data_IF_596452591515
#
_entry.id   IF_596452591515
#
_cell.length_a   1.000
_cell.length_b   1.000
_cell.length_c   1.000
_cell.angle_alpha   90.00
_cell.angle_beta   90.00
_cell.angle_gamma   90.00
#
_symmetry.space_group_name_H-M   'P 1'
#
loop_
_entity.id
_entity.type
_entity.pdbx_description
1 polymer ?
#
# COMPACT_ATOMS: atom_id res chain seq x y z
N UNK A 1 -4.16 10.50 -13.08
CA UNK A 1 -3.60 9.94 -11.65
C UNK A 1 -4.18 8.45 -11.31
N UNK A 2 -3.65 7.39 -11.40
CA UNK A 2 -4.27 6.10 -11.31
C UNK A 2 -3.13 5.19 -11.16
N UNK A 3 -3.53 4.17 -9.86
CA UNK A 3 -3.51 2.59 -9.37
C UNK A 3 -1.61 3.20 -8.94
N UNK A 4 -1.38 3.71 -7.90
CA UNK A 4 -0.15 4.01 -7.74
C UNK A 4 0.96 2.43 -7.51
N UNK A 5 1.96 2.90 -7.80
CA UNK A 5 3.21 2.23 -7.65
C UNK A 5 4.40 3.21 -6.42
N UNK A 6 4.78 2.24 -5.68
CA UNK A 6 6.39 3.02 -5.19
C UNK A 6 7.22 1.53 -5.05
N UNK A 7 9.01 2.23 -5.60
CA UNK A 7 9.68 1.01 -6.20
C UNK A 7 10.43 0.94 -5.02
N UNK A 8 11.66 0.00 -5.49
CA UNK A 8 11.68 -0.91 -6.34
C UNK A 8 11.66 -2.18 -5.65
N UNK A 9 10.31 -2.70 -4.96
CA UNK A 9 10.20 -3.91 -5.07
C UNK A 9 8.50 -4.07 -4.78
N UNK A 10 8.88 -4.34 -6.14
CA UNK A 10 6.90 -4.55 -6.12
C UNK A 10 6.10 -4.92 -5.25
N UNK A 11 4.93 -4.50 -5.54
CA UNK A 11 3.50 -4.68 -4.39
C UNK A 11 2.46 -5.06 -5.62
N UNK A 12 1.63 -5.68 -4.99
CA UNK A 12 0.35 -5.58 -5.79
C UNK A 12 -1.02 -5.66 -4.83
N UNK A 13 -1.55 -5.37 -5.29
CA UNK A 13 -2.90 -4.66 -4.95
C UNK A 13 -4.55 -4.95 -5.22
N UNK A 14 -5.02 -5.07 -4.17
CA UNK A 14 -6.19 -5.93 -4.44
C UNK A 14 -7.76 -5.06 -3.35
N UNK A 15 -8.21 -3.97 -4.57
CA UNK A 15 -9.62 -3.19 -3.64
C UNK A 15 -10.71 -4.60 -2.92
N UNK A 16 -11.14 -3.94 -1.88
CA UNK A 16 -11.91 -4.78 -1.42
C UNK A 16 -12.97 -5.26 -1.83
N UNK A 17 -13.53 -6.32 -2.19
CA UNK A 17 -14.49 -6.76 -2.53
C UNK A 17 -15.09 -6.58 -4.19
N UNK A 18 -14.80 -6.03 -4.72
CA UNK A 18 -14.64 -5.26 -6.30
C UNK A 18 -13.68 -5.68 -7.16
N UNK A 19 -13.72 -6.17 -8.05
CA UNK A 19 -12.43 -6.47 -9.14
C UNK A 19 -12.19 -5.48 -9.35
N UNK A 20 -11.25 -4.45 -8.67
CA UNK A 20 -11.19 -3.43 -9.69
C UNK A 20 -10.16 -3.53 -11.32
N UNK A 21 -10.52 -2.28 -12.41
CA UNK A 21 -9.71 -2.91 -13.35
C UNK A 21 -8.49 -2.62 -12.89
N UNK A 22 -7.71 -3.22 -13.46
CA UNK A 22 -6.40 -2.41 -13.91
C UNK A 22 -5.75 -1.57 -14.37
N UNK A 23 -5.35 -0.32 -13.58
CA UNK A 23 -5.61 0.75 -14.28
C UNK A 23 -6.13 2.20 -13.74
N UNK A 24 -7.92 1.84 -12.75
CA UNK A 24 -8.44 2.40 -12.56
C UNK A 24 -8.07 3.46 -11.20
N UNK A 25 -8.64 4.16 -11.14
CA UNK A 25 -7.84 5.49 -9.83
C UNK A 25 -8.43 5.14 -8.72
N UNK A 26 -7.29 4.98 -7.94
CA UNK A 26 -7.74 4.56 -6.31
C UNK A 26 -8.34 6.04 -5.71
N UNK A 27 -9.35 6.25 -5.95
CA UNK A 27 -10.19 7.51 -5.02
C UNK A 27 -9.57 7.62 -3.60
N UNK A 28 -9.90 9.30 -3.35
CA UNK A 28 -9.65 9.39 -2.23
C UNK A 28 -10.98 8.43 -1.27
N UNK A 29 -10.57 8.34 -0.10
CA UNK A 29 -11.65 7.54 1.02
C UNK A 29 -11.60 6.15 0.04
N UNK A 30 -11.43 5.57 -0.74
CA UNK A 30 -11.05 4.17 -1.20
C UNK A 30 -10.26 3.42 -0.07
N UNK A 31 -10.82 2.24 0.21
CA UNK A 31 -10.30 1.43 0.80
C UNK A 31 -9.10 0.18 -0.44
N UNK A 32 -8.16 0.28 0.44
CA UNK A 32 -7.12 -0.46 -0.29
C UNK A 32 -6.32 -1.59 0.60
N UNK A 33 -5.94 -2.75 -0.01
CA UNK A 33 -5.14 -3.69 1.24
C UNK A 33 -3.25 -3.75 0.47
N UNK A 34 -2.77 -3.18 0.64
CA UNK A 34 -1.07 -3.09 0.40
C UNK A 34 -0.59 -4.37 0.55
N UNK A 35 -0.13 -5.28 -0.73
CA UNK A 35 0.41 -6.50 -0.60
C UNK A 35 1.91 -6.59 -0.80
N UNK A 36 3.47 -7.01 0.05
CA UNK A 36 4.09 -6.93 -0.17
C UNK A 36 4.97 -8.35 -1.35
N UNK A 37 5.53 -8.06 -2.33
CA UNK A 37 5.67 -9.25 -3.34
C UNK A 37 6.16 -9.97 -2.96
N UNK A 38 7.42 -9.58 -2.52
CA UNK A 38 8.90 -10.73 -2.06
C UNK A 38 7.85 -11.53 -1.17
N UNK A 39 6.78 -11.59 -0.04
CA UNK A 39 6.53 -12.44 0.82
C UNK A 39 4.81 -12.65 0.16
N UNK A 40 4.66 -12.07 -0.77
CA UNK A 40 3.36 -11.72 -0.78
C UNK A 40 2.32 -11.61 1.14
N UNK A 41 3.00 -10.94 1.49
CA UNK A 41 1.86 -10.64 3.04
C UNK A 41 1.08 -9.23 2.29
N UNK A 42 0.39 -9.33 3.66
CA UNK A 42 -0.65 -7.96 3.60
C UNK A 42 0.40 -6.91 4.50
N UNK A 43 0.14 -5.86 4.26
CA UNK A 43 0.38 -4.48 5.54
C UNK A 43 -1.14 -4.51 6.75
N UNK A 44 -0.68 -4.96 7.55
CA UNK A 44 -1.95 -5.40 8.50
C UNK A 44 -1.78 -4.73 9.78
N UNK A 45 -2.57 -4.10 10.46
CA UNK A 45 -2.43 -3.76 11.90
C UNK A 45 -4.13 -4.32 13.04
N UNK A 46 -3.62 -4.43 14.38
CA UNK A 46 -4.73 -4.81 14.94
C UNK A 46 -3.95 -4.52 16.71
N UNK A 47 -4.85 -4.84 17.49
CA UNK A 47 -4.82 -4.24 18.89
C UNK A 47 -3.51 -4.74 19.75
N UNK A 48 -2.30 -4.79 18.95
CA UNK A 48 -1.02 -5.06 19.91
C UNK A 48 -0.37 -3.97 19.88
N UNK A 49 1.11 -3.74 21.03
CA UNK A 49 2.09 -3.05 21.26
C UNK A 49 3.12 -3.21 20.22
N UNK A 50 3.55 -2.10 19.76
CA UNK A 50 4.53 -1.77 19.47
C UNK A 50 5.86 -2.08 19.56
N UNK A 51 6.76 -2.93 18.76
CA UNK A 51 8.32 -3.18 19.31
C UNK A 51 8.78 -2.30 20.05
N UNK A 52 8.92 -1.15 20.13
CA UNK A 52 10.49 -0.17 20.63
C UNK A 52 9.44 0.98 21.23
N UNK A 53 8.41 1.36 20.62
CA UNK A 53 7.11 2.85 21.28
C UNK A 53 5.91 2.85 22.08
N UNK A 54 6.00 1.10 21.74
CA UNK A 54 4.30 1.31 22.40
C UNK A 54 3.04 1.75 21.71
N UNK A 55 3.82 1.82 20.48
CA UNK A 55 2.19 2.66 19.20
C UNK A 55 1.43 1.15 19.36
N UNK A 56 0.41 1.45 18.22
CA UNK A 56 -0.06 0.17 17.44
C UNK A 56 1.13 -0.47 16.89
N UNK A 57 1.12 -1.80 16.55
CA UNK A 57 2.14 -2.87 16.11
C UNK A 57 1.17 -2.51 14.60
N UNK A 58 2.46 -2.67 13.61
CA UNK A 58 2.07 -2.63 12.03
C UNK A 58 2.67 -3.79 11.63
N UNK A 59 2.07 -5.13 10.71
CA UNK A 59 2.83 -6.30 10.37
C UNK A 59 2.81 -6.59 9.00
N UNK A 60 3.33 -7.75 8.85
CA UNK A 60 3.08 -8.30 7.55
C UNK A 60 2.49 -9.82 7.73
N UNK A 61 1.21 -9.39 7.55
CA UNK A 61 0.14 -10.64 7.59
C UNK A 61 -0.18 -11.90 6.27
N UNK A 62 -0.88 -12.68 6.76
CA UNK A 62 -1.41 -13.65 5.92
C UNK A 62 -0.52 -14.43 4.76
N UNK A 63 -0.86 -14.70 3.82
CA UNK A 63 0.26 -15.28 2.78
C UNK A 63 -0.60 -15.62 1.06
N UNK A 64 0.27 -15.21 0.32
CA UNK A 64 -0.24 -15.42 -1.23
C UNK A 64 -1.34 -14.16 -1.25
N UNK A 65 -1.48 -13.19 -0.68
CA UNK A 65 -2.42 -11.80 -0.85
C UNK A 65 -3.37 -12.09 0.10
N UNK A 66 -3.81 -13.47 0.77
CA UNK A 66 -5.06 -13.41 1.54
C UNK A 66 -4.55 -13.11 2.96
N UNK A 67 -5.53 -12.59 3.44
CA UNK A 67 -5.77 -12.49 4.80
C UNK A 67 -7.31 -11.94 5.05
N UNK A 68 -7.65 -10.70 6.45
CA UNK A 68 -8.75 -10.75 6.83
C UNK A 68 -8.85 -9.09 6.96
N UNK A 69 -9.84 -8.29 7.67
CA UNK A 69 -10.31 -7.01 7.78
C UNK A 69 -8.91 -6.34 8.43
N UNK A 70 -8.15 -6.63 8.65
CA UNK A 70 -7.02 -6.01 9.54
C UNK A 70 -5.90 -6.04 8.58
N UNK A 71 -5.99 -6.16 7.33
CA UNK A 71 -5.10 -5.93 5.45
C UNK A 71 -5.65 -4.31 5.39
N UNK A 72 -7.16 -3.89 6.25
CA UNK A 72 -7.93 -3.13 4.95
C UNK A 72 -7.17 -1.56 5.58
N UNK A 73 -6.75 -0.80 4.79
CA UNK A 73 -6.51 1.11 4.40
C UNK A 73 -7.40 1.93 3.58
N UNK A 74 -7.85 3.16 4.54
CA UNK A 74 -8.58 3.93 3.50
C UNK A 74 -7.45 4.77 3.59
N UNK A 75 -7.83 5.47 2.20
CA UNK A 75 -6.70 6.25 1.31
C UNK A 75 -7.45 7.73 1.56
N UNK A 76 -6.81 8.59 2.74
CA UNK A 76 -6.67 9.97 2.83
C UNK A 76 -5.87 10.70 1.89
N UNK A 77 -6.97 11.42 1.18
CA UNK A 77 -6.29 12.20 0.11
C UNK A 77 -7.29 13.64 0.21
N UNK A 78 -6.54 14.43 -0.25
CA UNK A 78 -6.96 16.00 -1.02
C UNK A 78 -7.54 15.44 -2.24
N UNK A 79 -8.86 15.65 -3.03
CA UNK A 79 -9.31 16.11 -4.23
C UNK A 79 -9.78 14.84 -4.28
N UNK A 80 -9.94 14.04 -6.10
CA UNK A 80 -10.78 12.61 -6.10
C UNK A 80 -10.55 11.55 -6.10
N UNK A 81 -9.01 11.59 -6.42
CA UNK A 81 -8.02 10.43 -6.85
C UNK A 81 -6.66 10.80 -5.92
N UNK A 82 -6.28 9.54 -5.70
CA UNK A 82 -4.42 9.68 -5.47
C UNK A 82 -4.05 10.17 -6.25
N UNK A 83 -3.02 10.99 -6.14
CA UNK A 83 -2.09 10.99 -7.47
C UNK A 83 -0.60 10.99 -6.99
N UNK A 84 0.20 10.90 -7.80
CA UNK A 84 1.58 10.54 -7.99
C UNK A 84 2.34 11.44 -6.81
N UNK A 85 2.94 12.81 -6.98
CA UNK A 85 2.84 13.57 -6.14
C UNK A 85 2.19 14.18 -5.09
N UNK A 86 1.16 13.69 -4.54
CA UNK A 86 0.22 13.72 -3.39
C UNK A 86 0.59 13.25 -2.61
N UNK A 87 0.92 14.00 -1.37
CA UNK A 87 0.73 13.25 -0.31
C UNK A 87 -0.37 12.44 0.49
N UNK A 88 -0.51 11.32 1.05
CA UNK A 88 -1.43 10.92 1.41
C UNK A 88 -1.25 10.42 2.78
N UNK A 89 -2.34 9.85 3.50
CA UNK A 89 -2.42 9.51 4.68
C UNK A 89 -3.25 7.71 4.75
N UNK A 90 -2.75 7.08 5.41
CA UNK A 90 -3.61 5.72 5.29
C UNK A 90 -3.96 5.52 6.45
N UNK A 91 -5.34 5.13 6.90
CA UNK A 91 -6.08 5.24 7.95
C UNK A 91 -6.51 3.70 7.92
N UNK A 92 -6.01 2.81 9.16
CA UNK A 92 -6.39 1.49 9.15
C UNK A 92 -8.14 1.19 9.42
N UNK A 93 -8.89 0.56 9.20
CA UNK A 93 -10.19 0.49 8.74
C UNK A 93 -10.30 -0.01 10.41
N UNK A 94 -10.14 -0.79 10.90
CA UNK A 94 -10.87 -1.59 12.08
C UNK A 94 -10.45 -0.81 13.86
N UNK A 95 -9.16 0.10 13.16
CA UNK A 95 -8.89 0.56 14.88
C UNK A 95 -8.62 2.05 14.42
N UNK A 96 -8.98 2.54 13.22
CA UNK A 96 -9.05 4.19 12.75
C UNK A 96 -7.25 4.87 13.14
N UNK A 97 -6.04 3.56 13.14
CA UNK A 97 -5.08 4.90 13.61
C UNK A 97 -4.60 4.75 12.32
N UNK A 98 -3.54 5.84 12.01
CA UNK A 98 -2.54 6.14 10.51
C UNK A 98 -1.86 5.69 10.65
N UNK A 99 -1.14 4.79 9.70
CA UNK A 99 0.27 4.32 9.28
C UNK A 99 1.46 5.67 9.55
N UNK A 100 2.32 5.18 10.72
CA UNK A 100 3.37 5.89 10.80
C UNK A 100 4.67 5.94 10.68
N UNK A 101 5.69 6.63 11.04
CA UNK A 101 6.68 6.38 10.86
C UNK A 101 7.38 6.45 12.05
N UNK A 102 8.10 6.02 13.12
CA UNK A 102 8.63 6.47 14.56
C UNK A 102 10.10 7.39 13.81
N UNK A 103 10.54 7.55 15.08
CA UNK A 103 12.17 8.11 15.51
C UNK A 103 12.82 7.19 15.55
N UNK A 104 12.52 5.96 16.11
CA UNK A 104 13.20 4.91 16.51
C UNK A 104 13.51 3.41 15.72
N UNK A 105 14.82 3.48 15.60
CA UNK A 105 15.67 2.76 14.85
C UNK A 105 15.76 0.93 15.34
N UNK A 106 15.31 -0.04 14.80
CA UNK A 106 15.80 -1.13 15.45
C UNK A 106 17.39 -1.48 15.37
N UNK A 107 17.75 -2.58 16.23
CA UNK A 107 19.34 -2.61 16.23
C UNK A 107 19.35 -3.97 15.44
N UNK A 108 20.36 -4.88 15.73
CA UNK A 108 20.81 -6.27 15.03
C UNK A 108 19.48 -7.15 15.51
N UNK A 109 19.25 -8.18 14.24
CA UNK A 109 20.07 -8.06 13.21
C UNK A 109 19.62 -7.18 11.84
N UNK A 110 18.47 -5.97 12.19
CA UNK A 110 18.00 -5.52 11.28
C UNK A 110 18.27 -3.69 11.52
N UNK A 111 19.63 -3.76 11.84
CA UNK A 111 20.38 -2.28 12.11
C UNK A 111 19.98 -1.02 10.78
N UNK A 112 19.12 -0.29 12.19
CA UNK A 112 18.99 1.67 11.10
C UNK A 112 17.95 1.40 10.18
N UNK A 113 17.30 0.31 10.65
CA UNK A 113 15.69 -0.28 10.07
C UNK A 113 14.88 0.75 10.45
N UNK A 114 13.63 1.67 10.76
CA UNK A 114 12.79 2.60 11.39
C UNK A 114 12.05 1.57 11.46
N UNK A 115 11.26 2.07 12.62
CA UNK A 115 9.78 1.57 13.18
C UNK A 115 8.55 1.84 12.52
N UNK A 116 7.67 1.34 11.96
CA UNK A 116 6.81 1.18 11.34
C UNK A 116 5.45 1.09 12.25
N UNK A 117 5.03 2.09 12.63
CA UNK A 117 3.63 2.15 13.54
C UNK A 117 2.32 2.48 13.38
N UNK A 118 1.18 2.00 13.97
CA UNK A 118 -0.27 2.85 13.89
C UNK A 118 -0.52 4.14 15.17
N UNK A 119 -0.73 5.12 14.46
CA UNK A 119 -0.93 6.02 15.77
C UNK A 119 -2.09 6.91 15.60
N UNK A 120 -3.16 7.17 16.53
CA UNK A 120 -3.79 8.34 16.70
C UNK A 120 -3.57 9.48 15.94
N UNK A 121 -4.55 10.78 15.36
CA UNK A 121 -4.05 11.92 14.83
C UNK A 121 -4.99 12.68 15.74
N UNK A 122 -4.52 14.28 16.15
CA UNK A 122 -2.90 14.57 15.89
C UNK A 122 -2.12 14.02 17.25
N UNK A 123 -0.91 13.36 16.43
CA UNK A 123 0.10 12.74 17.22
C UNK A 123 1.18 13.32 16.26
N UNK A 124 2.53 13.68 17.15
CA UNK A 124 3.98 13.86 16.65
C UNK A 124 4.40 13.67 15.86
N UNK A 125 4.30 12.36 16.09
CA UNK A 125 4.87 11.42 14.30
C UNK A 125 4.49 11.71 12.97
N UNK A 126 5.12 11.70 12.02
CA UNK A 126 4.56 11.36 10.58
C UNK A 126 3.63 10.81 10.20
N UNK A 127 2.25 11.13 9.55
CA UNK A 127 1.59 10.14 9.00
C UNK A 127 1.44 10.24 7.31
N UNK A 128 2.08 11.33 6.85
CA UNK A 128 2.01 11.64 5.33
C UNK A 128 3.19 10.78 4.15
N UNK A 129 2.64 10.14 3.51
CA UNK A 129 3.27 8.96 3.00
C UNK A 129 3.23 9.98 1.35
N UNK A 130 4.24 9.96 0.88
CA UNK A 130 4.34 9.96 -0.94
C UNK A 130 4.52 8.96 -1.40
N UNK A 131 4.17 8.51 -2.95
CA UNK A 131 4.29 7.41 -3.57
C UNK A 131 5.42 7.77 -4.23
N UNK A 132 6.41 7.08 -4.15
CA UNK A 132 7.99 6.96 -4.57
C UNK A 132 8.28 6.12 -6.05
N UNK A 133 8.56 6.32 -7.03
CA UNK A 133 8.99 5.39 -7.69
C UNK A 133 8.08 4.72 -8.33
N UNK A 134 8.12 3.46 -9.68
CA UNK A 134 7.08 2.84 -8.86
C UNK A 134 6.38 2.49 -11.28
N UNK A 135 5.85 1.34 -11.86
CA UNK A 135 5.16 1.06 -12.63
C UNK A 135 4.04 1.40 -12.62
N UNK A 136 3.11 2.69 -13.09
CA UNK A 136 1.77 3.26 -13.05
C UNK A 136 1.69 3.34 -14.65
N UNK A 137 0.48 1.87 -14.01
CA UNK A 137 -0.58 1.23 -15.56
C UNK A 137 -1.63 2.47 -16.07
N UNK A 138 -1.70 3.29 -17.39
CA UNK A 138 -2.65 3.83 -17.65
C UNK A 138 -3.60 3.56 -18.44
N UNK A 139 -5.15 3.15 -18.34
CA UNK A 139 -6.17 2.53 -18.99
C UNK A 139 -5.76 2.33 -20.24
N UNK A 140 -5.09 3.37 -21.20
CA UNK A 140 -4.71 3.30 -22.56
C UNK A 140 -3.92 2.03 -22.93
N UNK A 141 -2.86 1.73 -21.90
CA UNK A 141 -2.18 0.62 -22.12
C UNK A 141 -2.49 -0.66 -21.91
N UNK A 142 -3.98 -1.07 -21.40
CA UNK A 142 -4.56 -1.55 -21.71
C UNK A 142 -5.90 -2.09 -22.87
N UNK A 143 -5.33 -2.75 -24.01
CA UNK A 143 -5.64 -2.85 -25.49
C UNK A 143 -6.13 -4.13 -25.78
N UNK A 144 -7.39 -5.56 -24.88
CA UNK A 144 -7.51 -6.24 -25.08
C UNK A 144 -7.72 -6.58 -26.61
N UNK A 145 -7.64 -6.03 -27.52
CA UNK A 145 -7.94 -6.40 -28.78
C UNK A 145 -6.35 -6.10 -30.02
N UNK A 146 -5.30 -5.86 -28.60
CA UNK A 146 -4.04 -6.24 -29.61
C UNK A 146 -3.75 -7.33 -29.17
N UNK A 147 -4.03 -8.22 -29.06
CA UNK A 147 -3.18 -9.65 -29.25
C UNK A 147 -4.43 -10.50 -30.69
N UNK A 148 -3.53 -10.12 -31.53
CA UNK A 148 -3.89 -10.62 -33.00
C UNK A 148 -2.45 -10.15 -33.78
N UNK A 149 -2.34 -11.43 -34.06
CA UNK A 149 -1.05 -11.85 -35.26
C UNK A 149 0.51 -11.63 -34.37
N UNK A 150 1.09 -12.31 -33.91
CA UNK A 150 2.62 -13.04 -33.93
C UNK A 150 2.53 -13.80 -35.06
N UNK A 151 2.87 -13.36 -36.07
CA UNK A 151 3.66 -13.89 -37.53
C UNK A 151 5.08 -14.79 -36.80
N UNK A 152 5.07 -15.85 -36.93
CA UNK A 152 6.31 -16.39 -36.57
C UNK A 152 7.18 -16.57 -38.13
N UNK A 153 7.95 -15.75 -38.38
CA UNK A 153 8.87 -15.98 -39.70
C UNK A 153 10.27 -16.96 -39.08
N UNK A 154 10.33 -17.58 -38.76
CA UNK A 154 11.47 -18.35 -38.96
C UNK A 154 12.54 -18.28 -40.05
N UNK A 155 13.82 -17.98 -40.03
CA UNK A 155 14.64 -17.80 -41.00
C UNK A 155 15.50 -19.56 -40.93
#
# INVERSE_FOLDING_TARGET
>A
AHCFFVSPLMTQWELTKKQCARGEPVKCGSSIRLTHLATNKNLHSHHFSSPLSANQEVSAYGNDGEGDTGDHWIVVCDGEAWERDDKIMMKHVDTDVYLSVTGQTYGRPINGQYEIVGVQWPNSNPVQWKASEGLFIHPSDFNPKKQVHIEHTEL
#
